data_IF_528663401729
#
_entry.id   IF_528663401729
#
_cell.length_a   1.000
_cell.length_b   1.000
_cell.length_c   1.000
_cell.angle_alpha   90.00
_cell.angle_beta   90.00
_cell.angle_gamma   90.00
#
_symmetry.space_group_name_H-M   'P 1'
#
loop_
_entity.id
_entity.type
_entity.pdbx_description
1 polymer ?
#
# COMPACT_ATOMS: atom_id res chain seq x y z
N UNK A 1 76.27 11.71 14.08
CA UNK A 1 76.57 11.17 15.42
C UNK A 1 77.34 9.84 14.67
N UNK A 2 79.04 9.77 15.35
CA UNK A 2 79.53 8.85 15.10
C UNK A 2 79.82 7.76 16.15
N UNK A 3 79.68 5.92 15.29
CA UNK A 3 80.31 4.72 16.03
C UNK A 3 81.71 4.88 16.67
N UNK A 4 82.01 3.81 17.25
CA UNK A 4 83.18 3.86 18.23
C UNK A 4 84.81 4.24 17.05
N UNK A 5 84.56 3.58 16.07
CA UNK A 5 85.42 3.27 14.80
C UNK A 5 85.24 4.98 14.11
N UNK A 6 84.33 5.74 14.69
CA UNK A 6 84.78 6.88 13.91
C UNK A 6 83.54 7.01 12.46
N UNK A 7 82.75 5.68 11.77
CA UNK A 7 81.88 5.77 10.83
C UNK A 7 80.68 7.14 11.35
N UNK A 8 80.50 8.02 10.36
CA UNK A 8 78.82 8.15 10.70
C UNK A 8 77.67 7.63 10.56
N UNK A 9 76.70 7.12 11.59
CA UNK A 9 75.95 6.57 12.00
C UNK A 9 74.95 7.02 10.60
N UNK A 10 74.07 6.06 9.71
CA UNK A 10 72.85 6.44 8.84
C UNK A 10 71.73 7.17 9.17
N UNK A 11 71.11 7.89 8.68
CA UNK A 11 70.10 8.26 9.65
C UNK A 11 69.49 8.61 10.97
N UNK A 12 70.62 8.80 11.21
CA UNK A 12 70.85 9.98 12.90
C UNK A 12 71.73 11.15 12.69
N UNK A 13 71.20 11.78 12.38
CA UNK A 13 71.69 13.61 12.73
C UNK A 13 71.60 14.34 13.94
N UNK A 14 72.28 15.17 14.33
CA UNK A 14 72.01 16.09 15.37
C UNK A 14 72.60 17.77 14.86
N UNK A 15 71.62 18.54 15.53
CA UNK A 15 72.65 19.87 15.15
C UNK A 15 71.83 20.90 16.04
N UNK A 16 72.80 21.27 16.85
CA UNK A 16 72.47 22.67 17.96
C UNK A 16 72.32 23.60 17.23
N UNK A 17 70.98 24.03 17.47
CA UNK A 17 70.22 25.33 16.47
C UNK A 17 69.42 26.05 17.87
N UNK A 18 69.61 27.14 18.49
CA UNK A 18 68.58 28.04 19.25
C UNK A 18 68.72 27.80 20.66
N UNK A 19 70.00 27.20 21.48
CA UNK A 19 70.50 26.82 22.65
C UNK A 19 69.67 25.09 22.48
N UNK A 20 68.69 24.58 21.44
CA UNK A 20 68.66 23.56 21.65
C UNK A 20 69.36 22.25 20.86
N UNK A 21 69.43 21.27 21.42
CA UNK A 21 70.12 19.95 21.04
C UNK A 21 68.71 19.42 20.05
N UNK A 22 68.88 19.34 18.44
CA UNK A 22 68.04 18.75 17.83
C UNK A 22 68.48 17.27 16.66
N UNK A 23 67.89 16.22 17.68
CA UNK A 23 68.42 15.14 17.31
C UNK A 23 67.04 14.53 16.16
N UNK A 24 67.64 14.10 14.77
CA UNK A 24 66.66 13.49 13.61
C UNK A 24 67.23 12.11 13.49
N UNK A 25 66.60 11.15 13.93
CA UNK A 25 66.41 9.84 13.46
C UNK A 25 65.69 9.19 13.14
N UNK A 26 65.86 8.97 11.85
CA UNK A 26 65.02 8.33 10.51
C UNK A 26 64.85 6.85 10.77
N UNK A 27 65.28 5.98 11.69
CA UNK A 27 65.28 4.56 11.64
C UNK A 27 65.41 4.21 12.57
N UNK A 28 65.43 4.05 14.37
CA UNK A 28 65.98 2.91 15.18
C UNK A 28 64.66 2.88 16.25
N UNK A 29 64.78 1.24 17.20
CA UNK A 29 63.84 1.11 17.75
C UNK A 29 63.82 1.87 18.73
N UNK A 30 63.54 1.00 20.27
CA UNK A 30 63.46 1.95 21.25
C UNK A 30 64.42 2.58 21.77
N UNK A 31 64.00 4.04 21.38
CA UNK A 31 65.11 5.22 22.30
C UNK A 31 64.96 5.17 23.96
N UNK A 32 66.46 4.83 24.35
CA UNK A 32 66.61 5.19 26.25
C UNK A 32 67.71 5.82 26.14
N UNK A 33 66.97 6.92 27.12
CA UNK A 33 67.74 7.93 27.83
C UNK A 33 68.20 7.77 29.02
N UNK A 34 69.43 7.74 29.61
CA UNK A 34 69.38 7.27 31.21
C UNK A 34 70.14 8.62 31.29
N UNK A 35 69.33 9.44 32.08
CA UNK A 35 69.76 10.91 32.57
C UNK A 35 68.31 10.99 33.58
N UNK A 36 69.61 11.15 35.27
CA UNK A 36 68.79 11.02 36.70
C UNK A 36 68.46 11.67 36.99
N UNK A 37 68.46 13.51 35.49
CA UNK A 37 68.01 14.26 35.87
C UNK A 37 67.31 14.84 35.06
N UNK A 38 66.60 14.21 34.06
CA UNK A 38 65.95 14.29 32.35
C UNK A 38 64.68 14.77 33.50
N UNK A 39 64.15 16.31 33.42
CA UNK A 39 62.85 16.86 33.79
C UNK A 39 62.08 16.89 32.51
N UNK A 40 61.16 16.03 31.72
CA UNK A 40 60.58 16.10 30.71
C UNK A 40 58.80 15.28 30.94
N UNK A 41 58.33 16.80 30.86
CA UNK A 41 56.61 16.43 30.70
C UNK A 41 56.28 15.44 29.93
N UNK A 42 57.13 14.38 29.21
CA UNK A 42 56.62 13.64 28.02
C UNK A 42 55.69 12.43 28.96
N UNK A 43 55.44 12.37 29.60
CA UNK A 43 54.32 11.38 30.41
C UNK A 43 53.37 11.17 31.44
N UNK A 44 52.96 12.69 31.32
CA UNK A 44 51.38 12.78 32.19
C UNK A 44 50.37 12.51 31.18
N UNK A 45 50.24 11.55 30.17
CA UNK A 45 49.20 10.82 29.16
C UNK A 45 49.05 9.46 28.94
N UNK A 46 49.46 8.72 29.90
CA UNK A 46 49.71 7.22 30.25
C UNK A 46 48.88 6.82 31.28
N UNK A 47 49.08 7.70 31.97
CA UNK A 47 48.61 7.17 33.25
C UNK A 47 47.09 7.01 33.59
N UNK A 48 46.60 5.60 32.98
CA UNK A 48 45.37 5.59 32.65
C UNK A 48 44.46 5.19 33.88
N UNK A 49 44.68 5.50 35.19
CA UNK A 49 44.28 5.42 36.74
C UNK A 49 44.01 6.63 37.24
N UNK A 50 45.08 7.63 37.03
CA UNK A 50 44.48 8.87 37.06
C UNK A 50 44.00 9.63 36.34
N UNK A 51 43.06 9.94 35.78
CA UNK A 51 42.14 10.39 35.01
C UNK A 51 41.51 12.06 35.08
N UNK A 52 42.85 12.68 35.10
CA UNK A 52 42.60 14.10 35.30
C UNK A 52 42.27 14.61 34.07
N UNK A 53 42.66 14.30 32.77
CA UNK A 53 42.03 14.98 31.68
C UNK A 53 40.74 14.11 31.01
N UNK A 54 40.44 13.53 31.97
CA UNK A 54 38.93 13.03 31.46
C UNK A 54 37.28 14.08 31.92
N UNK A 55 36.75 14.97 31.10
CA UNK A 55 35.75 15.77 31.45
C UNK A 55 34.44 15.11 31.57
N UNK A 56 34.02 13.66 31.51
CA UNK A 56 33.22 13.18 31.16
C UNK A 56 33.17 11.56 31.30
N UNK A 57 32.59 11.17 32.44
CA UNK A 57 32.75 9.51 32.88
C UNK A 57 31.41 9.29 32.03
N UNK A 58 31.14 7.58 31.44
CA UNK A 58 30.26 6.99 30.67
C UNK A 58 29.43 6.61 32.22
N UNK A 59 28.06 7.00 32.51
CA UNK A 59 27.03 6.40 33.49
C UNK A 59 26.06 5.76 32.78
N UNK A 60 26.06 4.69 33.78
CA UNK A 60 24.26 3.95 33.17
C UNK A 60 23.26 4.65 34.19
N UNK A 61 21.74 5.24 32.95
CA UNK A 61 20.93 5.84 33.46
C UNK A 61 20.62 4.95 34.79
N UNK A 62 20.25 6.11 36.20
CA UNK A 62 19.38 5.41 37.56
C UNK A 62 18.28 6.27 38.24
N UNK A 63 17.05 5.50 37.72
CA UNK A 63 15.53 5.43 38.14
C UNK A 63 14.90 4.70 38.93
N UNK A 64 13.70 5.37 39.41
CA UNK A 64 12.97 5.08 39.75
C UNK A 64 11.83 3.90 39.41
N UNK A 65 11.29 3.59 39.23
CA UNK A 65 9.82 3.16 38.44
C UNK A 65 9.47 2.32 39.87
N UNK A 66 7.70 3.10 39.82
CA UNK A 66 6.87 2.59 41.22
C UNK A 66 7.56 2.08 42.30
N UNK A 67 8.67 3.10 42.73
CA UNK A 67 9.49 2.75 43.53
C UNK A 67 10.85 1.92 43.42
N UNK A 68 10.91 0.76 42.55
CA UNK A 68 11.97 -0.18 42.43
C UNK A 68 12.82 0.83 41.43
N UNK A 69 13.94 0.38 42.53
CA UNK A 69 15.48 1.42 41.28
C UNK A 69 16.26 0.40 39.79
N UNK A 70 16.05 1.09 39.02
CA UNK A 70 15.96 0.24 37.92
C UNK A 70 17.34 1.07 37.32
N UNK A 71 18.21 0.35 36.55
CA UNK A 71 19.33 0.70 35.99
C UNK A 71 19.82 0.53 34.20
N UNK A 72 19.70 1.32 33.26
CA UNK A 72 20.17 1.05 32.15
C UNK A 72 21.23 1.56 31.04
N UNK A 73 21.46 0.97 30.78
CA UNK A 73 22.84 1.61 29.57
C UNK A 73 22.69 2.75 28.86
N UNK A 74 21.33 3.28 28.61
CA UNK A 74 20.91 4.03 27.97
C UNK A 74 19.44 5.11 28.49
N UNK A 75 19.45 6.18 27.99
CA UNK A 75 18.58 6.62 28.31
C UNK A 75 17.23 6.47 27.36
N UNK A 76 17.06 5.57 26.65
CA UNK A 76 16.30 4.98 26.00
C UNK A 76 15.75 3.72 26.16
N UNK A 77 14.65 3.77 26.64
CA UNK A 77 13.98 2.33 27.65
C UNK A 77 13.03 1.98 26.66
N UNK A 78 12.70 0.56 26.17
CA UNK A 78 11.85 0.01 25.52
C UNK A 78 11.97 -1.52 26.01
N UNK A 79 12.62 -2.04 27.16
CA UNK A 79 12.17 -3.41 27.79
C UNK A 79 11.52 -3.80 29.01
N UNK A 80 11.63 -1.99 29.42
CA UNK A 80 10.74 -1.81 31.05
C UNK A 80 9.24 -2.47 31.28
N UNK A 81 8.54 -1.82 30.13
CA UNK A 81 7.11 -1.95 29.54
C UNK A 81 6.75 -2.47 28.74
N UNK A 82 6.16 -3.77 28.25
CA UNK A 82 5.94 -3.80 26.84
C UNK A 82 4.81 -2.76 25.73
N UNK A 83 5.13 -2.48 24.92
CA UNK A 83 4.75 -2.08 24.10
C UNK A 83 4.70 -0.39 24.52
N UNK A 84 5.85 -0.38 25.09
CA UNK A 84 6.53 1.57 25.87
C UNK A 84 7.98 1.54 25.42
N UNK A 85 8.04 2.99 25.21
CA UNK A 85 9.04 3.10 25.02
C UNK A 85 9.30 4.66 25.74
N UNK A 86 10.86 4.85 27.10
CA UNK A 86 10.85 5.92 27.89
C UNK A 86 11.87 6.42 27.36
N UNK A 87 11.86 8.07 27.55
CA UNK A 87 13.41 8.75 26.92
C UNK A 87 13.30 9.34 27.84
N UNK A 88 14.58 9.19 28.72
CA UNK A 88 15.07 9.83 30.00
C UNK A 88 15.71 11.04 29.61
N UNK A 89 15.25 12.30 30.04
CA UNK A 89 15.76 13.38 29.30
C UNK A 89 16.43 14.42 30.23
N UNK A 90 15.70 14.14 31.43
CA UNK A 90 16.52 14.95 32.83
C UNK A 90 16.18 14.31 33.55
N UNK A 91 17.16 14.53 35.28
CA UNK A 91 16.64 13.99 36.65
C UNK A 91 15.35 15.14 37.13
N UNK A 92 14.70 14.33 37.77
CA UNK A 92 13.28 14.76 38.59
C UNK A 92 12.44 13.69 38.63
N UNK A 93 11.56 14.09 38.90
CA UNK A 93 10.10 13.06 39.04
C UNK A 93 9.09 13.42 37.86
N UNK A 94 8.40 12.26 37.70
CA UNK A 94 7.46 12.11 36.67
C UNK A 94 6.20 11.71 36.62
N UNK A 95 5.08 11.59 36.32
CA UNK A 95 3.96 10.67 36.32
C UNK A 95 3.37 10.48 34.95
N UNK A 96 3.94 8.83 34.12
CA UNK A 96 3.42 8.79 33.24
C UNK A 96 1.71 8.29 33.57
N UNK A 97 0.55 8.52 32.74
CA UNK A 97 -0.66 8.47 32.71
C UNK A 97 -0.71 7.77 31.13
N UNK A 98 -1.50 6.35 31.19
CA UNK A 98 -1.47 5.86 30.01
C UNK A 98 -2.97 5.40 29.70
N UNK A 99 -3.25 6.00 29.13
CA UNK A 99 -4.88 6.07 28.53
C UNK A 99 -5.43 6.04 26.84
N UNK A 100 -5.87 5.08 27.06
CA UNK A 100 -6.81 5.07 25.39
C UNK A 100 -6.96 6.04 24.58
N UNK A 101 -6.23 6.17 23.30
CA UNK A 101 -6.10 7.42 22.01
C UNK A 101 -7.90 7.17 21.68
N UNK A 102 -8.60 8.18 22.25
CA UNK A 102 -10.28 7.85 21.72
C UNK A 102 -10.79 8.56 20.48
N UNK A 103 -9.39 9.90 20.45
CA UNK A 103 -9.84 10.96 19.21
C UNK A 103 -9.15 10.69 18.25
N UNK A 104 -8.01 9.75 17.81
CA UNK A 104 -7.67 8.54 16.94
C UNK A 104 -8.28 7.18 16.84
N UNK A 105 -9.53 7.08 17.53
CA UNK A 105 -10.06 6.12 16.95
C UNK A 105 -11.68 6.54 16.36
N UNK A 106 -11.86 7.65 17.17
CA UNK A 106 -13.13 8.16 16.57
C UNK A 106 -12.96 9.36 15.33
N UNK A 107 -12.07 9.34 15.28
CA UNK A 107 -11.11 9.91 13.64
C UNK A 107 -11.19 9.24 12.86
N UNK A 108 -10.36 7.40 12.75
CA UNK A 108 -10.25 6.14 11.89
C UNK A 108 -11.53 5.71 12.02
N UNK A 109 -12.53 5.98 12.76
CA UNK A 109 -14.39 6.12 12.25
C UNK A 109 -14.63 6.65 11.59
N UNK A 110 -14.18 8.09 11.43
CA UNK A 110 -14.99 8.72 10.55
C UNK A 110 -14.43 8.85 9.47
N UNK A 111 -13.10 8.50 9.17
CA UNK A 111 -12.51 8.06 7.32
C UNK A 111 -12.80 7.01 7.30
N UNK A 112 -13.33 6.24 8.02
CA UNK A 112 -13.75 4.72 7.49
C UNK A 112 -15.33 5.26 6.87
N UNK A 113 -16.36 6.11 7.58
CA UNK A 113 -17.10 6.66 6.90
C UNK A 113 -17.28 7.10 5.82
N UNK A 114 -16.20 8.13 5.94
CA UNK A 114 -15.97 8.65 4.17
C UNK A 114 -15.80 8.15 3.36
N UNK A 115 -14.76 7.22 3.52
CA UNK A 115 -14.64 6.11 2.66
C UNK A 115 -15.54 4.89 1.93
N UNK A 116 -16.35 5.08 2.98
CA UNK A 116 -17.84 3.82 2.84
C UNK A 116 -18.64 4.88 1.66
N UNK A 117 -18.95 6.08 2.39
CA UNK A 117 -19.71 6.62 1.39
C UNK A 117 -19.15 6.91 0.07
N UNK A 118 -17.81 7.53 0.12
CA UNK A 118 -17.09 7.79 -1.63
C UNK A 118 -17.43 6.50 -2.62
N UNK A 119 -17.21 4.87 -1.92
CA UNK A 119 -17.50 4.08 -2.85
C UNK A 119 -18.80 4.12 -3.27
N UNK A 120 -20.26 4.56 -1.88
CA UNK A 120 -21.13 4.41 -3.09
C UNK A 120 -21.92 5.89 -3.37
N UNK A 121 -21.40 6.89 -3.17
CA UNK A 121 -21.73 7.59 -4.07
C UNK A 121 -20.99 7.45 -6.15
N UNK A 122 -19.80 6.71 -5.72
CA UNK A 122 -19.36 6.21 -7.12
C UNK A 122 -20.24 5.53 -7.29
N UNK A 123 -20.12 4.52 -6.71
CA UNK A 123 -20.95 3.35 -7.32
C UNK A 123 -22.84 3.95 -7.75
N UNK A 124 -22.63 5.21 -7.30
CA UNK A 124 -24.45 5.36 -7.62
C UNK A 124 -23.85 6.04 -8.74
N UNK A 125 -22.87 7.16 -8.88
CA UNK A 125 -22.85 7.46 -9.89
C UNK A 125 -22.52 7.02 -11.65
N UNK A 126 -22.19 5.72 -11.54
CA UNK A 126 -21.24 4.90 -12.25
C UNK A 126 -22.84 4.53 -12.75
N UNK A 127 -23.77 4.04 -12.17
CA UNK A 127 -25.16 3.29 -12.18
C UNK A 127 -26.33 3.58 -12.20
N UNK A 128 -26.78 5.28 -12.17
CA UNK A 128 -27.62 5.82 -12.07
C UNK A 128 -27.74 6.44 -13.60
N UNK A 129 -29.16 6.02 -13.83
CA UNK A 129 -30.29 7.12 -14.96
C UNK A 129 -30.13 8.45 -14.36
N UNK A 130 -29.90 9.35 -15.20
CA UNK A 130 -29.92 10.80 -15.47
C UNK A 130 -31.28 11.36 -16.16
N UNK A 131 -32.51 11.25 -15.94
CA UNK A 131 -33.51 11.79 -16.71
C UNK A 131 -33.49 13.13 -17.47
N UNK A 132 -32.70 14.15 -16.57
CA UNK A 132 -32.73 15.42 -17.35
C UNK A 132 -31.57 15.67 -18.32
N UNK A 133 -30.05 14.70 -18.65
CA UNK A 133 -29.67 14.36 -19.84
C UNK A 133 -29.91 13.19 -20.81
N UNK A 134 -31.19 12.26 -20.25
CA UNK A 134 -31.18 11.19 -20.97
C UNK A 134 -30.24 10.12 -20.85
N UNK A 135 -28.87 10.79 -19.92
CA UNK A 135 -27.72 9.85 -19.80
C UNK A 135 -27.74 8.76 -18.95
N UNK A 136 -27.37 7.36 -19.33
CA UNK A 136 -27.31 6.06 -18.40
C UNK A 136 -25.28 6.35 -17.70
N UNK A 137 -25.48 6.30 -16.65
CA UNK A 137 -24.09 5.54 -15.86
C UNK A 137 -23.43 4.09 -16.76
N UNK A 138 -22.42 4.12 -17.31
CA UNK A 138 -21.62 3.33 -17.66
C UNK A 138 -21.77 1.71 -17.54
N UNK A 139 -21.82 1.90 -16.25
CA UNK A 139 -22.76 0.36 -15.28
C UNK A 139 -24.27 0.44 -15.00
N UNK A 140 -24.53 1.28 -15.73
CA UNK A 140 -26.26 1.35 -15.52
C UNK A 140 -26.96 -0.33 -15.62
N UNK A 141 -26.79 -1.10 -16.57
CA UNK A 141 -26.88 -2.41 -16.35
C UNK A 141 -25.86 -3.52 -15.70
N UNK A 142 -24.67 -3.14 -14.94
CA UNK A 142 -24.35 -4.21 -14.71
C UNK A 142 -24.62 -4.29 -12.78
N UNK A 143 -25.54 -5.55 -13.08
CA UNK A 143 -25.69 -5.79 -11.48
C UNK A 143 -24.82 -6.27 -10.42
N UNK A 144 -23.56 -6.66 -10.69
CA UNK A 144 -22.11 -7.03 -9.87
C UNK A 144 -21.95 -5.70 -9.70
N UNK A 145 -22.12 -4.80 -9.98
CA UNK A 145 -21.57 -3.21 -9.67
C UNK A 145 -22.91 -2.47 -8.65
N UNK A 146 -23.98 -2.53 -9.49
CA UNK A 146 -25.01 -2.10 -8.70
C UNK A 146 -25.48 -2.42 -7.44
N UNK A 147 -24.80 -4.25 -7.05
CA UNK A 147 -24.82 -4.79 -5.67
C UNK A 147 -24.00 -4.01 -4.68
N UNK A 148 -22.99 -4.01 -5.16
CA UNK A 148 -21.78 -3.77 -4.47
C UNK A 148 -22.44 -2.84 -2.60
N UNK A 149 -22.98 -1.53 -3.20
CA UNK A 149 -23.50 -0.95 -1.80
C UNK A 149 -24.22 -2.12 -0.79
N UNK A 150 -24.96 -2.80 -1.53
CA UNK A 150 -25.89 -4.04 -0.56
C UNK A 150 -25.13 -5.05 -0.20
N UNK A 151 -23.86 -5.34 -0.40
CA UNK A 151 -23.08 -6.46 -0.14
C UNK A 151 -22.00 -5.97 1.22
N UNK A 152 -21.60 -4.63 1.15
CA UNK A 152 -20.75 -4.04 1.98
C UNK A 152 -22.13 -3.72 3.32
N UNK A 153 -22.97 -3.13 3.00
CA UNK A 153 -24.01 -2.57 3.84
C UNK A 153 -24.32 -4.16 4.49
N UNK A 154 -24.63 -5.27 4.03
CA UNK A 154 -24.39 -6.69 4.35
C UNK A 154 -23.60 -7.16 5.28
N UNK A 155 -22.52 -6.46 4.95
CA UNK A 155 -21.48 -7.33 5.64
C UNK A 155 -21.24 -6.24 7.46
N UNK A 156 -21.07 -5.18 6.86
CA UNK A 156 -21.24 -3.69 7.97
C UNK A 156 -22.74 -4.12 9.21
N UNK A 157 -23.96 -4.49 9.00
CA UNK A 157 -24.69 -4.44 9.58
C UNK A 157 -25.38 -6.23 9.93
N UNK A 158 -24.18 -6.89 9.32
CA UNK A 158 -24.86 -8.05 10.12
C UNK A 158 -24.50 -8.35 11.36
N UNK A 159 -25.53 -9.08 12.00
CA UNK A 159 -25.62 -9.03 13.53
C UNK A 159 -24.54 -9.84 13.71
N UNK A 160 -24.20 -9.84 15.22
CA UNK A 160 -23.03 -10.54 16.25
C UNK A 160 -23.37 -11.53 17.18
N UNK A 161 -23.52 -12.10 17.21
CA UNK A 161 -23.29 -12.82 18.28
C UNK A 161 -22.75 -12.73 19.57
N UNK A 162 -23.59 -11.48 20.83
CA UNK A 162 -22.41 -11.40 21.55
C UNK A 162 -22.45 -11.47 22.79
N UNK A 163 -23.61 -12.40 23.18
CA UNK A 163 -23.58 -13.09 24.66
C UNK A 163 -24.95 -14.10 24.32
N UNK A 164 -25.31 -15.50 25.38
CA UNK A 164 -26.50 -15.69 25.44
C UNK A 164 -26.76 -16.04 26.59
N UNK A 165 -27.94 -15.86 26.71
CA UNK A 165 -28.76 -15.67 28.07
C UNK A 165 -29.29 -17.28 27.86
N UNK A 166 -29.55 -17.64 29.80
CA UNK A 166 -30.62 -18.94 29.58
C UNK A 166 -32.11 -17.93 29.77
N UNK A 167 -33.13 -18.35 29.29
CA UNK A 167 -34.40 -18.12 29.77
C UNK A 167 -35.22 -18.83 29.94
N UNK A 168 -36.73 -18.66 30.87
CA UNK A 168 -37.14 -19.62 30.98
C UNK A 168 -38.38 -19.32 29.99
N UNK A 169 -39.16 -20.19 29.34
CA UNK A 169 -40.04 -20.28 28.69
C UNK A 169 -41.40 -19.97 29.89
N UNK A 170 -42.67 -19.72 29.36
CA UNK A 170 -44.21 -19.85 29.79
C UNK A 170 -44.61 -21.22 30.93
N UNK A 171 -43.76 -22.40 30.46
CA UNK A 171 -43.82 -24.02 30.81
C UNK A 171 -42.16 -24.44 31.48
N UNK A 172 -41.61 -22.78 32.35
CA UNK A 172 -40.22 -22.96 33.16
C UNK A 172 -39.52 -23.89 32.42
N UNK A 173 -39.61 -23.96 30.99
CA UNK A 173 -38.58 -24.53 30.64
C UNK A 173 -37.44 -23.82 29.42
N UNK A 174 -35.95 -24.12 30.30
CA UNK A 174 -34.73 -23.44 29.47
C UNK A 174 -34.29 -23.31 28.25
N UNK A 175 -34.34 -22.35 27.75
CA UNK A 175 -34.06 -22.09 26.52
C UNK A 175 -32.39 -20.85 26.05
N UNK A 176 -31.79 -21.15 25.27
CA UNK A 176 -30.61 -20.19 25.02
C UNK A 176 -30.95 -19.20 24.14
N UNK A 177 -30.89 -17.28 24.66
CA UNK A 177 -31.03 -16.75 23.94
C UNK A 177 -30.12 -15.67 23.56
N UNK A 178 -29.43 -16.17 22.34
CA UNK A 178 -28.69 -14.86 21.91
C UNK A 178 -29.11 -13.44 22.24
N UNK A 179 -27.95 -12.80 22.61
CA UNK A 179 -27.90 -11.20 22.71
C UNK A 179 -26.91 -10.65 20.84
N UNK A 180 -28.00 -10.24 20.27
CA UNK A 180 -27.25 -9.72 19.37
C UNK A 180 -26.98 -8.28 19.42
N UNK A 181 -25.71 -7.54 18.72
CA UNK A 181 -25.10 -6.04 18.41
C UNK A 181 -25.38 -6.47 17.18
N UNK A 182 -24.89 -4.83 16.80
CA UNK A 182 -24.96 -4.51 15.18
C UNK A 182 -24.63 -3.44 15.23
N UNK A 183 -23.99 -2.46 13.61
CA UNK A 183 -23.35 -1.70 13.63
C UNK A 183 -24.10 -0.27 14.14
N UNK A 184 -25.39 -0.47 14.39
CA UNK A 184 -26.18 0.59 14.86
C UNK A 184 -26.24 0.81 16.28
N UNK A 185 -25.82 -0.31 16.92
CA UNK A 185 -25.28 0.03 18.43
C UNK A 185 -23.71 0.86 18.73
N UNK A 186 -23.32 0.72 17.89
CA UNK A 186 -21.96 0.89 18.16
C UNK A 186 -22.31 2.91 17.18
N UNK A 187 -23.32 3.11 16.60
CA UNK A 187 -23.28 4.42 16.52
C UNK A 187 -23.28 4.60 14.81
N UNK A 188 -23.23 3.44 14.46
CA UNK A 188 -23.15 3.40 12.63
C UNK A 188 -24.44 3.50 12.62
N UNK A 189 -25.15 4.40 12.03
CA UNK A 189 -26.87 4.33 10.89
C UNK A 189 -26.38 4.58 9.34
N UNK A 190 -27.39 4.12 8.64
CA UNK A 190 -27.15 4.12 7.25
C UNK A 190 -29.31 4.82 6.99
N UNK A 191 -28.19 5.86 5.85
CA UNK A 191 -29.58 6.18 5.47
C UNK A 191 -30.66 5.58 4.03
N UNK A 192 -31.63 6.40 3.53
CA UNK A 192 -32.06 5.44 2.36
C UNK A 192 -31.49 5.36 1.08
N UNK A 193 -30.49 6.41 1.16
CA UNK A 193 -29.88 6.54 0.24
C UNK A 193 -28.58 5.45 0.14
N UNK A 194 -28.43 4.74 1.19
CA UNK A 194 -26.96 3.79 1.57
C UNK A 194 -26.08 4.40 2.13
N UNK A 195 -25.94 6.13 2.45
CA UNK A 195 -24.97 6.41 3.19
C UNK A 195 -24.87 6.26 4.30
N UNK A 196 -23.68 5.98 4.93
CA UNK A 196 -23.56 5.79 6.59
C UNK A 196 -23.62 7.15 7.07
N UNK A 197 -23.97 7.48 8.58
CA UNK A 197 -23.73 8.34 9.05
C UNK A 197 -23.23 7.79 10.47
N UNK A 198 -22.87 8.71 11.40
CA UNK A 198 -21.54 8.34 13.03
C UNK A 198 -21.93 9.40 13.54
N UNK A 199 -22.48 8.43 14.71
CA UNK A 199 -22.72 9.12 15.66
C UNK A 199 -21.40 8.83 16.83
N UNK A 200 -20.75 9.36 16.78
CA UNK A 200 -19.38 9.91 17.63
C UNK A 200 -19.56 9.07 19.37
N UNK A 201 -20.36 10.19 19.66
CA UNK A 201 -21.35 9.92 21.08
C UNK A 201 -21.61 8.53 21.51
N UNK A 202 -22.47 8.09 20.37
CA UNK A 202 -22.95 6.57 20.71
C UNK A 202 -21.32 6.00 20.79
N UNK A 203 -20.47 6.09 19.62
CA UNK A 203 -19.51 5.03 19.43
C UNK A 203 -18.46 4.91 20.68
N UNK A 204 -18.64 6.61 21.58
CA UNK A 204 -17.51 6.77 22.62
C UNK A 204 -18.15 6.16 23.45
N UNK A 205 -19.60 6.28 24.33
CA UNK A 205 -19.86 5.42 24.81
C UNK A 205 -19.69 3.82 25.24
N UNK A 206 -19.82 3.32 23.68
CA UNK A 206 -19.81 2.06 23.96
C UNK A 206 -18.39 1.52 24.03
N UNK A 207 -17.24 2.31 23.63
CA UNK A 207 -15.68 2.20 23.64
C UNK A 207 -15.58 2.11 25.01
N UNK A 208 -16.31 3.13 25.84
CA UNK A 208 -15.90 3.43 27.17
C UNK A 208 -16.97 2.40 28.10
N UNK A 209 -17.97 1.80 28.21
CA UNK A 209 -19.09 1.16 29.09
C UNK A 209 -18.81 -0.43 28.57
N UNK A 210 -18.05 -0.82 27.12
CA UNK A 210 -17.83 -2.14 26.71
C UNK A 210 -17.03 -2.22 25.70
N UNK A 211 -15.73 -1.79 26.09
CA UNK A 211 -14.20 -2.03 25.26
C UNK A 211 -14.25 -3.06 24.46
N UNK A 212 -13.79 -4.28 25.61
CA UNK A 212 -13.91 -5.26 24.96
C UNK A 212 -15.15 -5.76 23.82
N UNK A 213 -16.04 -6.10 23.79
CA UNK A 213 -17.29 -5.34 23.20
C UNK A 213 -17.14 -4.68 21.31
N UNK A 214 -16.48 -3.78 22.04
CA UNK A 214 -16.49 -3.04 20.62
C UNK A 214 -15.21 -3.32 19.79
N UNK A 215 -14.42 -4.02 20.69
CA UNK A 215 -12.84 -4.44 19.68
C UNK A 215 -13.46 -5.69 19.08
N UNK A 216 -14.20 -6.48 19.81
CA UNK A 216 -14.71 -8.21 19.40
C UNK A 216 -15.53 -7.86 18.19
N UNK A 217 -16.18 -6.84 18.29
CA UNK A 217 -17.28 -6.70 17.40
C UNK A 217 -16.75 -5.68 15.84
N UNK A 218 -15.79 -4.95 16.03
CA UNK A 218 -15.28 -4.64 14.60
C UNK A 218 -13.97 -5.22 13.63
N UNK A 219 -13.07 -5.44 15.16
CA UNK A 219 -11.63 -6.29 14.71
C UNK A 219 -11.62 -7.97 14.66
N UNK A 220 -12.66 -8.03 15.72
CA UNK A 220 -12.94 -9.86 15.77
C UNK A 220 -12.55 -10.73 14.68
N UNK A 221 -12.63 -11.94 14.98
CA UNK A 221 -12.46 -12.98 13.57
C UNK A 221 -13.97 -12.86 12.60
N UNK A 222 -14.96 -13.01 13.18
CA UNK A 222 -16.38 -12.38 12.56
C UNK A 222 -16.76 -10.94 12.85
N UNK A 223 -15.85 -10.12 13.13
CA UNK A 223 -16.15 -8.51 13.43
C UNK A 223 -16.65 -7.88 12.02
N UNK A 224 -17.14 -6.87 12.47
CA UNK A 224 -17.88 -6.05 10.70
C UNK A 224 -17.04 -5.86 9.83
N UNK A 225 -15.29 -5.02 10.49
CA UNK A 225 -14.49 -5.24 9.65
C UNK A 225 -13.69 -5.99 8.91
N UNK A 226 -13.77 -7.11 9.68
CA UNK A 226 -12.90 -8.39 9.56
C UNK A 226 -13.89 -8.81 7.69
N UNK A 227 -15.14 -8.75 8.03
CA UNK A 227 -16.58 -9.42 7.10
C UNK A 227 -16.40 -7.95 6.42
N UNK A 228 -16.00 -7.05 6.63
CA UNK A 228 -16.01 -6.23 5.17
C UNK A 228 -14.82 -6.27 3.74
N UNK A 229 -13.77 -6.81 4.92
CA UNK A 229 -12.23 -6.72 4.19
C UNK A 229 -12.47 -8.18 3.51
N UNK A 230 -13.34 -8.87 3.95
CA UNK A 230 -13.30 -10.31 3.07
C UNK A 230 -14.71 -9.96 1.99
N UNK A 231 -15.33 -9.12 2.01
CA UNK A 231 -16.27 -8.80 1.06
C UNK A 231 -15.28 -8.15 0.12
N UNK A 232 -14.64 -7.22 0.63
CA UNK A 232 -13.91 -6.52 -0.96
C UNK A 232 -12.79 -7.22 -1.66
N UNK A 233 -12.00 -8.16 -0.68
CA UNK A 233 -11.20 -8.98 -0.78
C UNK A 233 -11.69 -10.00 -2.32
N UNK A 234 -13.32 -10.66 -1.76
CA UNK A 234 -13.81 -11.05 -3.16
C UNK A 234 -14.33 -10.21 -4.38
N UNK A 235 -14.54 -9.33 -3.99
CA UNK A 235 -14.79 -8.34 -5.18
C UNK A 235 -13.30 -7.84 -5.86
N UNK A 236 -12.21 -7.67 -5.55
CA UNK A 236 -11.20 -7.12 -5.42
C UNK A 236 -10.00 -8.00 -6.22
N UNK A 237 -9.58 -9.08 -4.94
CA UNK A 237 -8.07 -9.56 -5.18
C UNK A 237 -8.51 -11.28 -5.56
N UNK A 238 -7.86 -11.27 -6.29
CA UNK A 238 -7.27 -13.02 -7.18
C UNK A 238 -8.26 -13.25 -8.49
N UNK A 239 -7.97 -14.57 -9.06
CA UNK A 239 -8.32 -14.35 -10.56
C UNK A 239 -10.25 -14.34 -10.64
N UNK A 240 -10.26 -15.30 -9.52
CA UNK A 240 -12.06 -15.09 -9.47
C UNK A 240 -12.58 -14.10 -8.60
N UNK A 241 -11.93 -13.05 -8.64
CA UNK A 241 -12.96 -11.44 -7.77
C UNK A 241 -13.92 -11.25 -8.83
N UNK A 242 -15.19 -10.60 -8.62
CA UNK A 242 -15.89 -10.92 -9.33
C UNK A 242 -15.90 -8.97 -10.32
N UNK A 243 -14.88 -8.03 -10.27
CA UNK A 243 -14.77 -7.34 -11.02
C UNK A 243 -13.41 -7.64 -12.12
N UNK A 244 -12.93 -8.99 -11.42
CA UNK A 244 -11.62 -9.27 -12.39
C UNK A 244 -12.52 -10.19 -13.47
N UNK A 245 -13.61 -11.19 -12.69
CA UNK A 245 -14.41 -12.13 -14.23
C UNK A 245 -15.36 -10.73 -14.85
N UNK A 246 -15.98 -9.85 -14.39
CA UNK A 246 -16.30 -8.96 -15.03
C UNK A 246 -15.34 -8.14 -16.32
N UNK A 247 -14.46 -7.75 -16.12
CA UNK A 247 -13.05 -7.39 -17.01
C UNK A 247 -12.89 -8.15 -18.04
N UNK A 248 -12.84 -9.44 -17.45
CA UNK A 248 -12.90 -10.50 -18.53
C UNK A 248 -13.91 -11.22 -19.09
N UNK A 249 -14.85 -10.89 -18.91
CA UNK A 249 -15.96 -10.67 -19.58
C UNK A 249 -16.25 -9.92 -21.05
N UNK A 250 -15.66 -8.49 -20.62
CA UNK A 250 -15.55 -7.41 -21.39
C UNK A 250 -14.49 -7.77 -22.48
N UNK A 251 -13.01 -8.11 -22.12
CA UNK A 251 -12.18 -8.48 -22.93
C UNK A 251 -12.57 -9.92 -23.95
N UNK A 252 -13.21 -10.51 -23.83
CA UNK A 252 -13.39 -11.89 -24.51
C UNK A 252 -15.08 -11.27 -25.51
N UNK A 253 -15.59 -9.93 -24.49
CA UNK A 253 -16.72 -9.48 -26.08
C UNK A 253 -16.04 -9.07 -26.97
N UNK A 254 -15.14 -8.03 -26.30
CA UNK A 254 -14.36 -6.88 -27.35
C UNK A 254 -13.67 -7.43 -28.39
N UNK A 255 -12.94 -9.30 -27.88
CA UNK A 255 -12.36 -9.93 -28.84
C UNK A 255 -13.46 -10.51 -30.02
N UNK A 256 -14.35 -11.03 -29.69
CA UNK A 256 -15.38 -11.35 -30.47
C UNK A 256 -15.78 -10.17 -31.35
N UNK A 257 -15.72 -9.08 -30.71
CA UNK A 257 -16.49 -7.82 -31.98
C UNK A 257 -15.22 -7.50 -33.04
N UNK A 258 -13.84 -7.41 -32.67
CA UNK A 258 -12.95 -7.53 -33.44
C UNK A 258 -12.88 -8.50 -34.57
N UNK A 259 -13.47 -9.81 -34.33
CA UNK A 259 -13.19 -11.07 -35.08
C UNK A 259 -14.00 -10.67 -35.66
N UNK A 260 -15.43 -10.90 -35.47
CA UNK A 260 -16.77 -9.95 -36.43
C UNK A 260 -16.54 -8.92 -37.18
N UNK A 261 -15.59 -7.88 -37.29
CA UNK A 261 -15.66 -7.07 -38.10
C UNK A 261 -14.46 -7.62 -38.34
N UNK A 262 -13.70 -8.28 -38.65
CA UNK A 262 -12.24 -8.37 -39.50
C UNK A 262 -12.97 -9.81 -40.75
N UNK A 263 -13.69 -10.49 -40.01
CA UNK A 263 -14.84 -11.56 -40.59
C UNK A 263 -15.42 -10.59 -41.73
N UNK A 264 -16.23 -9.78 -41.38
CA UNK A 264 -17.29 -8.56 -42.09
C UNK A 264 -16.20 -8.20 -43.28
N UNK A 265 -15.28 -7.24 -42.41
CA UNK A 265 -14.27 -6.80 -44.22
C UNK A 265 -14.13 -8.21 -45.19
N UNK A 266 -13.39 -8.78 -44.58
CA UNK A 266 -12.71 -9.97 -45.27
C UNK A 266 -14.12 -10.24 -46.36
N UNK A 267 -15.38 -10.77 -46.07
CA UNK A 267 -15.97 -11.27 -47.10
C UNK A 267 -16.68 -9.82 -48.33
N UNK A 268 -16.45 -8.30 -47.64
CA UNK A 268 -16.60 -7.19 -48.47
C UNK A 268 -15.70 -7.18 -49.62
N UNK A 269 -13.97 -7.21 -48.81
CA UNK A 269 -13.27 -7.85 -49.83
C UNK A 269 -13.66 -8.37 -51.04
N UNK A 270 -13.77 -9.96 -50.68
CA UNK A 270 -14.07 -10.61 -51.36
C UNK A 270 -15.34 -10.79 -52.50
N UNK A 271 -16.22 -10.03 -52.46
CA UNK A 271 -17.24 -9.67 -52.68
C UNK A 271 -16.73 -8.79 -54.03
N UNK A 272 -16.03 -8.07 -53.76
CA UNK A 272 -15.25 -6.62 -54.77
C UNK A 272 -14.21 -7.55 -55.52
N UNK A 273 -13.84 -8.55 -55.51
CA UNK A 273 -12.62 -8.72 -56.32
C UNK A 273 -13.69 -9.94 -56.85
N UNK A 274 -14.50 -10.64 -56.67
CA UNK A 274 -15.88 -11.48 -57.46
C UNK A 274 -16.16 -10.29 -58.81
N UNK A 275 -17.05 -9.35 -57.91
CA UNK A 275 -17.59 -8.27 -58.68
C UNK A 275 -16.38 -7.52 -59.66
N UNK A 276 -15.35 -7.19 -59.45
CA UNK A 276 -13.91 -7.23 -60.33
C UNK A 276 -13.84 -8.09 -61.58
N UNK A 277 -14.03 -9.69 -61.22
CA UNK A 277 -13.65 -10.04 -61.87
C UNK A 277 -14.86 -10.50 -63.19
N UNK A 278 -16.59 -10.19 -62.89
CA UNK A 278 -17.33 -10.02 -63.70
C UNK A 278 -17.61 -9.10 -64.33
N UNK A 279 -17.12 -7.79 -64.10
CA UNK A 279 -16.84 -6.57 -64.66
C UNK A 279 -15.34 -6.91 -66.19
N UNK A 280 -14.45 -7.47 -65.77
CA UNK A 280 -13.31 -7.87 -66.66
C UNK A 280 -14.23 -8.85 -67.69
N UNK A 281 -14.89 -9.83 -66.95
CA UNK A 281 -15.63 -10.82 -68.35
C UNK A 281 -17.02 -9.96 -68.71
N UNK A 282 -17.16 -8.99 -68.48
CA UNK A 282 -18.35 -8.71 -68.92
C UNK A 282 -17.84 -7.32 -70.33
N UNK A 283 -16.15 -6.58 -70.08
CA UNK A 283 -15.70 -6.40 -70.99
C UNK A 283 -15.16 -6.62 -72.08
N UNK A 284 -14.73 -8.52 -71.95
CA UNK A 284 -14.53 -9.32 -72.99
C UNK A 284 -15.69 -9.26 -73.83
N UNK A 285 -16.83 -9.37 -73.22
CA UNK A 285 -18.32 -10.40 -74.19
C UNK A 285 -18.64 -9.13 -74.93
N UNK A 286 -18.57 -7.94 -74.38
CA UNK A 286 -18.68 -6.36 -74.84
C UNK A 286 -17.48 -6.43 -76.37
N UNK A 287 -16.45 -6.90 -76.15
CA UNK A 287 -15.54 -6.51 -77.11
C UNK A 287 -15.83 -7.82 -77.98
N UNK A 288 -15.97 -8.98 -77.35
CA UNK A 288 -16.05 -10.26 -78.96
C UNK A 288 -17.70 -9.89 -79.31
N UNK A 289 -18.93 -9.30 -79.24
CA UNK A 289 -19.67 -8.58 -79.51
C UNK A 289 -19.40 -7.49 -80.74
N UNK A 290 -19.00 -6.56 -80.24
CA UNK A 290 -18.42 -5.40 -81.33
C UNK A 290 -17.72 -5.67 -82.47
N UNK A 291 -16.45 -7.09 -82.13
CA UNK A 291 -15.92 -7.69 -83.18
C UNK A 291 -17.31 -8.48 -84.10
N UNK A 292 -18.55 -9.30 -83.64
CA UNK A 292 -19.26 -9.63 -84.10
C UNK A 292 -19.72 -9.03 -84.77
N UNK A 293 -20.15 -7.79 -84.72
CA UNK A 293 -21.08 -6.93 -85.42
C UNK A 293 -19.93 -6.26 -86.00
N UNK A 294 -18.93 -6.08 -86.18
CA UNK A 294 -17.72 -5.82 -87.26
C UNK A 294 -17.82 -6.77 -88.35
N UNK A 295 -17.84 -7.77 -87.97
CA UNK A 295 -18.10 -8.95 -88.78
C UNK A 295 -19.15 -8.90 -89.48
N UNK A 296 -20.52 -8.56 -89.07
CA UNK A 296 -21.55 -9.08 -89.74
C UNK A 296 -21.58 -7.52 -90.77
N UNK A 297 -21.47 -6.75 -90.36
CA UNK A 297 -21.48 -5.07 -91.15
C UNK A 297 -20.67 -5.34 -92.28
N UNK A 298 -19.52 -6.23 -92.56
CA UNK A 298 -18.27 -6.01 -93.35
C UNK A 298 -18.89 -7.20 -94.36
N UNK A 299 -19.74 -8.28 -93.80
CA UNK A 299 -20.38 -9.12 -95.08
C UNK A 299 -21.58 -8.79 -95.01
N UNK A 300 -22.94 -7.88 -95.01
CA UNK A 300 -23.48 -6.92 -95.05
C UNK A 300 -22.77 -6.05 -96.39
N UNK A 301 -21.97 -5.38 -96.25
CA UNK A 301 -21.25 -4.51 -96.97
C UNK A 301 -20.81 -5.24 -98.04
N UNK A 302 -20.33 -6.23 -98.23
CA UNK A 302 -19.93 -7.13 -99.26
C UNK A 302 -20.94 -7.96 -100.34
N UNK A 303 -22.07 -7.97 -99.33
CA UNK A 303 -23.22 -8.35 -100.07
C UNK A 303 -23.95 -6.81 -100.90
N UNK A 304 -24.17 -6.35 -100.43
CA UNK A 304 -24.65 -5.02 -100.61
C UNK A 304 -23.86 -4.21 -102.25
N UNK A 305 -22.26 -4.57 -101.97
CA UNK A 305 -21.35 -4.36 -103.29
C UNK A 305 -21.44 -4.86 -104.48
N UNK A 306 -22.01 -6.65 -103.98
CA UNK A 306 -21.81 -7.26 -105.14
C UNK A 306 -23.25 -7.83 -105.95
N UNK A 307 -23.69 -6.48 -105.99
CA UNK A 307 -25.04 -6.34 -106.56
C UNK A 307 -25.02 -4.84 -107.68
#
# INVERSE_FOLDING_TARGET
MKDDDGNSLAGISAKYDDDHLKIHLTDIGDISITDTNFTSNINDNTDFSANDNRVQTAQNSKFKYNGTEITRESNKIDDLVVGLTINLNSIGESTINIKQDEDTINKTMQDFVSGFNSIVSKIQTLTKYDPDSKTAGIFQNETSIRNIPNQLQNALFSTFVHDSVIKQDRNEQEYSQNILLSAADFGLSMNRTGFLDFDSSKFSKMLHEHPKQTEEFFSGENGAMTKLLKTIDNLTKGPNATLNALNNEYKNEEKSFQDMIDDANKRISQKYDIMAQQFASYDEMINAYNVQAESLQQAIDAMINSK
#
